data_IF_976621368438
#
_entry.id   IF_976621368438
#
_cell.length_a   1.000
_cell.length_b   1.000
_cell.length_c   1.000
_cell.angle_alpha   90.00
_cell.angle_beta   90.00
_cell.angle_gamma   90.00
#
_symmetry.space_group_name_H-M   'P 1'
#
loop_
_entity.id
_entity.type
_entity.pdbx_description
1 polymer ?
#
# COMPACT_ATOMS: atom_id res chain seq x y z
N UNK A 1 29.94 23.42 -33.24
CA UNK A 1 30.21 21.81 -32.54
C UNK A 1 29.63 21.71 -31.62
N UNK A 2 28.44 20.96 -30.67
CA UNK A 2 28.29 21.11 -29.88
C UNK A 2 28.91 20.14 -28.51
N UNK A 3 29.63 20.65 -27.46
CA UNK A 3 30.61 20.26 -26.62
C UNK A 3 30.79 19.11 -26.00
N UNK A 4 31.29 18.40 -25.45
CA UNK A 4 31.25 16.95 -25.00
C UNK A 4 30.45 17.40 -22.98
N UNK A 5 31.19 18.38 -22.88
CA UNK A 5 30.21 17.99 -21.43
C UNK A 5 29.13 18.66 -21.40
N UNK A 6 28.41 19.49 -22.39
CA UNK A 6 26.69 19.37 -22.21
C UNK A 6 26.09 17.88 -22.02
N UNK A 7 26.40 17.44 -23.36
CA UNK A 7 25.91 16.40 -23.34
C UNK A 7 25.96 14.71 -21.68
N UNK A 8 27.51 15.20 -21.37
CA UNK A 8 27.87 14.79 -20.27
C UNK A 8 27.01 14.66 -19.12
N UNK A 9 26.70 16.17 -19.04
CA UNK A 9 26.31 16.70 -17.92
C UNK A 9 24.05 16.49 -17.85
N UNK A 10 24.37 16.89 -18.92
CA UNK A 10 22.75 16.07 -19.15
C UNK A 10 22.20 14.55 -19.00
N UNK A 11 23.05 14.05 -19.46
CA UNK A 11 22.97 12.60 -19.52
C UNK A 11 23.33 12.06 -17.82
N UNK A 12 24.38 12.57 -17.73
CA UNK A 12 24.16 12.20 -16.12
C UNK A 12 22.63 12.76 -15.01
N UNK A 13 22.04 14.19 -15.08
CA UNK A 13 21.28 14.51 -14.68
C UNK A 13 20.01 13.42 -15.11
N UNK A 14 19.63 13.42 -16.05
CA UNK A 14 18.18 12.27 -16.38
C UNK A 14 18.69 10.88 -16.18
N UNK A 15 20.00 10.43 -15.84
CA UNK A 15 19.95 9.27 -15.15
C UNK A 15 19.67 9.46 -13.49
N UNK A 16 20.41 10.50 -13.07
CA UNK A 16 19.81 10.51 -11.70
C UNK A 16 18.70 10.69 -11.44
N UNK A 17 17.73 11.66 -12.30
CA UNK A 17 16.45 11.83 -11.59
C UNK A 17 15.53 10.55 -12.23
N UNK A 18 15.89 9.70 -13.16
CA UNK A 18 15.79 8.26 -13.42
C UNK A 18 15.47 7.39 -12.44
N UNK A 19 16.91 7.37 -11.97
CA UNK A 19 16.82 6.88 -10.92
C UNK A 19 16.36 6.60 -9.60
N UNK A 20 16.18 8.49 -8.64
CA UNK A 20 15.64 8.69 -7.77
C UNK A 20 13.85 8.50 -8.21
N UNK A 21 13.47 8.57 -9.47
CA UNK A 21 11.75 8.45 -9.94
C UNK A 21 11.79 7.02 -9.41
N UNK A 22 12.72 6.22 -9.92
CA UNK A 22 12.50 4.60 -9.50
C UNK A 22 12.90 4.11 -8.37
N UNK A 23 13.69 4.33 -6.93
CA UNK A 23 13.32 4.71 -5.82
C UNK A 23 11.75 5.52 -4.87
N UNK A 24 11.10 6.31 -5.30
CA UNK A 24 10.61 6.99 -4.74
C UNK A 24 9.16 6.19 -5.44
N UNK A 25 9.45 5.42 -6.48
CA UNK A 25 7.81 4.75 -7.00
C UNK A 25 7.64 3.65 -6.39
N UNK A 26 8.95 3.05 -6.35
CA UNK A 26 9.20 1.44 -5.53
C UNK A 26 8.52 1.81 -4.05
N UNK A 27 9.56 2.98 -3.56
CA UNK A 27 8.72 3.50 -1.95
C UNK A 27 7.28 3.60 -1.99
N UNK A 28 6.39 4.03 -2.76
CA UNK A 28 4.99 4.23 -2.51
C UNK A 28 4.53 3.05 -3.06
N UNK A 29 4.94 2.43 -4.10
CA UNK A 29 3.90 1.19 -3.99
C UNK A 29 4.36 -0.17 -3.33
N UNK A 30 5.64 0.34 -2.41
CA UNK A 30 5.36 -1.00 -1.01
C UNK A 30 4.50 -0.08 0.07
N UNK A 31 4.58 0.99 -0.09
CA UNK A 31 3.45 1.55 1.38
C UNK A 31 2.43 1.22 0.33
N UNK A 32 1.62 1.25 -0.72
CA UNK A 32 0.69 0.71 -0.81
C UNK A 32 0.16 -0.33 -0.81
N UNK A 33 1.27 -1.60 -1.02
CA UNK A 33 0.97 -2.78 -0.87
C UNK A 33 0.73 -2.81 0.62
N UNK A 34 1.59 -3.00 1.70
CA UNK A 34 1.72 -2.50 3.21
C UNK A 34 0.37 -1.94 3.77
N UNK A 35 -0.36 -0.89 3.87
CA UNK A 35 -1.42 0.02 3.90
C UNK A 35 -2.92 -1.12 3.49
N UNK A 36 -2.66 -1.27 2.49
CA UNK A 36 -4.01 -2.58 1.83
C UNK A 36 -3.53 -3.51 2.38
N UNK A 37 -2.54 -4.53 2.85
CA UNK A 37 -2.25 -5.50 3.81
C UNK A 37 -2.70 -5.55 5.27
N UNK A 38 -2.37 -3.87 6.22
CA UNK A 38 -2.98 -3.44 7.02
C UNK A 38 -4.48 -3.52 7.53
N UNK A 39 -4.79 -2.53 6.09
CA UNK A 39 -6.53 -2.80 6.04
C UNK A 39 -7.17 -3.82 6.16
N UNK A 40 -6.93 -5.23 5.49
CA UNK A 40 -7.05 -6.31 5.45
C UNK A 40 -7.28 -7.10 6.88
N UNK A 41 -5.76 -6.66 7.31
CA UNK A 41 -5.81 -7.61 8.88
C UNK A 41 -7.13 -6.76 9.91
N UNK A 42 -6.76 -5.24 9.66
CA UNK A 42 -8.31 -4.76 10.45
C UNK A 42 -9.80 -5.12 10.48
N UNK A 43 -9.76 -5.19 8.62
CA UNK A 43 -10.81 -5.85 8.27
C UNK A 43 -11.60 -7.44 8.86
N UNK A 44 -10.64 -8.22 8.98
CA UNK A 44 -10.50 -9.83 8.99
C UNK A 44 -11.18 -9.59 10.66
N UNK A 45 -10.43 -8.59 11.09
CA UNK A 45 -10.11 -8.67 12.77
C UNK A 45 -12.05 -8.49 13.23
N UNK A 46 -11.93 -7.52 12.32
CA UNK A 46 -13.46 -6.61 13.00
C UNK A 46 -14.83 -7.67 12.73
N UNK A 47 -14.21 -8.41 11.63
CA UNK A 47 -15.18 -9.72 11.03
C UNK A 47 -15.41 -10.87 12.08
N UNK A 48 -14.17 -11.25 12.92
CA UNK A 48 -14.05 -12.42 13.59
C UNK A 48 -13.99 -11.43 15.19
N UNK A 49 -14.06 -10.79 15.43
CA UNK A 49 -13.62 -10.04 16.97
C UNK A 49 -15.07 -10.35 17.76
N UNK A 50 -16.33 -10.79 16.88
CA UNK A 50 -17.45 -11.66 18.15
C UNK A 50 -17.37 -12.76 18.23
N UNK A 51 -16.66 -13.60 17.94
CA UNK A 51 -16.17 -15.60 18.15
C UNK A 51 -14.71 -15.52 19.12
N UNK A 52 -14.22 -14.45 20.02
CA UNK A 52 -13.19 -14.00 20.87
C UNK A 52 -14.00 -13.42 22.05
N UNK A 53 -13.91 -13.72 23.53
CA UNK A 53 -14.10 -13.18 24.47
C UNK A 53 -12.71 -12.10 24.62
N UNK A 54 -13.03 -11.33 23.81
CA UNK A 54 -12.25 -10.04 24.38
C UNK A 54 -12.22 -8.95 25.15
N UNK A 55 -11.58 -8.83 25.95
CA UNK A 55 -12.00 -7.43 26.84
C UNK A 55 -12.52 -6.60 26.33
N UNK A 56 -12.26 -6.06 25.02
CA UNK A 56 -12.44 -4.91 24.14
C UNK A 56 -14.14 -4.86 23.42
N UNK A 57 -14.00 -6.38 23.21
CA UNK A 57 -15.64 -6.34 23.18
C UNK A 57 -16.90 -6.30 24.17
N UNK A 58 -16.26 -6.59 25.45
CA UNK A 58 -17.09 -6.09 26.72
C UNK A 58 -17.66 -4.79 26.60
N UNK A 59 -16.82 -4.05 26.18
CA UNK A 59 -16.23 -2.56 26.18
C UNK A 59 -17.44 -1.93 25.51
N UNK A 60 -16.94 -2.54 24.48
CA UNK A 60 -17.83 -2.23 23.00
C UNK A 60 -18.50 -3.75 22.15
N UNK A 61 -19.72 -4.23 22.21
CA UNK A 61 -19.90 -5.02 21.87
C UNK A 61 -19.63 -5.21 20.54
N UNK A 62 -19.37 -6.59 19.37
CA UNK A 62 -19.74 -6.68 18.15
C UNK A 62 -21.10 -6.05 17.34
N UNK A 63 -21.21 -5.35 16.87
CA UNK A 63 -22.52 -5.32 15.95
C UNK A 63 -22.50 -5.38 14.19
N UNK A 64 -23.64 -4.96 13.79
CA UNK A 64 -23.67 -5.58 12.58
C UNK A 64 -23.05 -4.49 11.63
N UNK A 65 -22.28 -3.04 11.98
CA UNK A 65 -21.36 -2.40 11.66
C UNK A 65 -20.07 -2.61 11.73
N UNK A 66 -19.41 -3.63 12.72
CA UNK A 66 -18.39 -4.15 12.83
C UNK A 66 -18.30 -5.00 11.34
N UNK A 67 -19.10 -5.35 11.40
CA UNK A 67 -19.01 -6.77 10.42
C UNK A 67 -19.09 -6.14 8.83
N UNK A 68 -20.44 -4.73 8.60
CA UNK A 68 -19.79 -4.18 7.51
C UNK A 68 -18.90 -3.71 7.26
N UNK A 69 -18.15 -2.90 8.09
CA UNK A 69 -17.02 -1.99 8.24
C UNK A 69 -15.80 -3.60 8.15
N UNK A 70 -15.84 -4.27 8.37
CA UNK A 70 -14.64 -4.96 8.42
C UNK A 70 -14.66 -5.84 6.88
N UNK A 71 -15.91 -5.89 5.98
CA UNK A 71 -15.93 -6.63 5.22
C UNK A 71 -15.66 -4.94 3.91
N UNK A 72 -16.06 -3.89 4.31
CA UNK A 72 -15.91 -3.00 3.37
C UNK A 72 -14.30 -2.83 2.96
N UNK A 73 -13.61 -3.10 4.88
CA UNK A 73 -12.05 -2.83 4.78
C UNK A 73 -11.30 -3.55 3.87
N UNK A 74 -11.79 -5.37 3.90
CA UNK A 74 -11.29 -6.65 3.28
C UNK A 74 -11.34 -6.19 1.67
N UNK A 75 -12.31 -5.60 1.08
CA UNK A 75 -12.13 -5.35 -0.28
C UNK A 75 -11.75 -4.36 -0.81
N UNK A 76 -11.73 -2.91 0.40
CA UNK A 76 -10.78 -2.30 -0.65
C UNK A 76 -9.45 -2.26 0.28
N UNK A 77 -9.21 -3.07 1.07
CA UNK A 77 -8.11 -3.37 1.47
C UNK A 77 -6.87 -4.20 -0.06
N UNK A 78 -7.99 -5.48 -0.28
CA UNK A 78 -7.30 -6.19 -1.09
C UNK A 78 -7.11 -5.53 -2.95
N UNK A 79 -8.51 -4.41 -3.35
CA UNK A 79 -8.31 -3.69 -4.23
C UNK A 79 -6.92 -2.76 -4.19
N UNK A 80 -6.48 -2.34 -3.10
CA UNK A 80 -5.26 -1.57 -2.88
C UNK A 80 -3.83 -2.66 -3.00
N UNK A 81 -3.93 -3.99 -2.54
CA UNK A 81 -3.12 -5.02 -2.81
C UNK A 81 -2.90 -5.29 -4.20
N UNK A 82 -3.93 -5.43 -4.28
CA UNK A 82 -4.33 -5.81 -6.28
C UNK A 82 -3.23 -4.60 -7.05
N UNK A 83 -3.99 -3.19 -6.46
CA UNK A 83 -3.46 -2.10 -7.12
C UNK A 83 -1.57 -1.91 -6.88
N UNK A 84 -1.42 -2.17 -5.56
CA UNK A 84 0.17 -2.37 -5.72
C UNK A 84 0.89 -3.83 -6.22
N UNK A 85 0.07 -4.76 -6.24
CA UNK A 85 1.28 -5.51 -7.24
C UNK A 85 0.98 -6.04 -8.78
N UNK A 86 0.02 -5.19 -9.47
CA UNK A 86 0.40 -5.08 -10.82
C UNK A 86 1.06 -4.16 -10.94
N UNK A 87 1.61 -3.17 -10.27
CA UNK A 87 2.78 -2.72 -10.58
C UNK A 87 4.34 -3.06 -10.54
N UNK A 88 4.19 -4.16 -10.74
CA UNK A 88 5.72 -4.76 -10.76
C UNK A 88 6.66 -4.36 -11.37
N UNK A 89 7.04 -2.98 -10.30
CA UNK A 89 7.95 -1.95 -10.92
C UNK A 89 9.85 -2.90 -10.94
N UNK A 90 9.50 -4.31 -10.76
CA UNK A 90 11.34 -4.72 -10.92
C UNK A 90 11.09 -5.59 -12.44
N UNK A 91 10.38 -4.56 -13.41
CA UNK A 91 10.64 -5.02 -14.78
C UNK A 91 12.11 -4.01 -14.87
#
# INVERSE_FOLDING_TARGET
MPTLIGNMSIKSNEDYERQRNKQVAGMRSMLDYTMGVLIIFVGVFLIVRNKFDLALNKRFPPDIIDLLLGILFVIYGAWRVYRGYKKNYFK
#
